data_IF_174184108665
#
_entry.id   IF_174184108665
#
_cell.length_a   1.000
_cell.length_b   1.000
_cell.length_c   1.000
_cell.angle_alpha   90.00
_cell.angle_beta   90.00
_cell.angle_gamma   90.00
#
_symmetry.space_group_name_H-M   'P 1'
#
loop_
_entity.id
_entity.type
_entity.pdbx_description
1 polymer ?
#
# COMPACT_ATOMS: atom_id res chain seq x y z
N UNK A 1 5.22 -24.56 -18.54
CA UNK A 1 5.20 -25.49 -17.95
C UNK A 1 6.45 -26.18 -19.22
N UNK A 2 7.98 -26.43 -19.01
CA UNK A 2 8.85 -26.74 -19.25
C UNK A 2 8.16 -28.18 -19.25
N UNK A 3 8.76 -28.98 -20.72
CA UNK A 3 8.25 -30.06 -21.04
C UNK A 3 9.26 -31.33 -20.30
N UNK A 4 8.84 -32.41 -19.95
CA UNK A 4 10.14 -33.43 -18.39
C UNK A 4 11.40 -33.24 -19.75
N UNK A 5 11.69 -33.39 -21.33
CA UNK A 5 12.79 -33.65 -21.66
C UNK A 5 13.52 -32.22 -21.74
N UNK A 6 13.08 -30.85 -21.22
CA UNK A 6 14.05 -29.68 -21.41
C UNK A 6 14.94 -30.08 -20.10
N UNK A 7 14.25 -30.39 -19.17
CA UNK A 7 14.92 -30.04 -17.75
C UNK A 7 16.26 -31.32 -18.19
N UNK A 8 15.83 -32.52 -18.78
CA UNK A 8 17.20 -33.97 -18.68
C UNK A 8 18.02 -33.34 -19.42
N UNK A 9 17.74 -31.84 -21.07
CA UNK A 9 18.79 -31.31 -21.45
C UNK A 9 19.93 -30.68 -20.72
N UNK A 10 18.73 -29.86 -19.25
CA UNK A 10 19.69 -28.75 -18.85
C UNK A 10 20.47 -29.81 -17.87
N UNK A 11 20.23 -31.06 -17.26
CA UNK A 11 21.14 -31.70 -16.68
C UNK A 11 22.21 -32.69 -17.26
N UNK A 12 22.70 -32.28 -18.56
CA UNK A 12 23.58 -32.66 -19.34
C UNK A 12 24.17 -32.10 -20.62
N UNK A 13 25.10 -31.98 -19.64
CA UNK A 13 26.41 -31.57 -20.87
C UNK A 13 26.48 -32.22 -22.49
N UNK A 14 27.13 -32.06 -23.05
CA UNK A 14 27.50 -33.08 -24.45
C UNK A 14 28.47 -33.81 -23.92
N UNK A 15 29.31 -33.46 -23.09
CA UNK A 15 30.34 -34.65 -21.81
C UNK A 15 29.75 -35.15 -20.88
N UNK A 16 28.97 -35.07 -20.60
CA UNK A 16 27.97 -35.56 -19.27
C UNK A 16 28.65 -35.19 -17.55
N UNK A 17 29.54 -34.09 -17.73
CA UNK A 17 30.30 -33.44 -16.62
C UNK A 17 29.92 -31.62 -16.42
N UNK A 18 28.76 -31.44 -15.74
CA UNK A 18 29.05 -30.16 -15.06
C UNK A 18 30.24 -29.58 -14.53
N UNK A 19 30.99 -28.76 -15.16
CA UNK A 19 32.03 -28.06 -14.56
C UNK A 19 31.98 -26.90 -14.32
N UNK A 20 31.28 -26.50 -14.53
CA UNK A 20 30.33 -24.53 -14.75
C UNK A 20 29.81 -24.92 -12.73
N UNK A 21 30.43 -23.49 -12.14
CA UNK A 21 29.63 -23.54 -11.20
C UNK A 21 27.60 -23.14 -11.27
N UNK A 22 27.12 -23.64 -9.81
CA UNK A 22 25.57 -23.79 -9.89
C UNK A 22 25.32 -22.68 -10.40
N UNK A 23 24.27 -23.28 -11.68
CA UNK A 23 23.44 -22.24 -11.97
C UNK A 23 22.13 -22.65 -11.74
N UNK A 24 20.82 -21.96 -11.04
CA UNK A 24 19.52 -22.21 -11.08
C UNK A 24 18.81 -22.39 -12.54
N UNK A 25 17.65 -23.37 -12.70
CA UNK A 25 16.92 -23.52 -14.14
C UNK A 25 17.12 -23.00 -14.71
N UNK A 26 17.92 -21.63 -14.86
CA UNK A 26 17.31 -20.39 -15.78
C UNK A 26 17.41 -20.03 -16.92
N UNK A 27 18.68 -20.86 -17.39
CA UNK A 27 19.48 -20.42 -18.98
C UNK A 27 20.05 -22.09 -19.40
N UNK A 28 20.01 -22.77 -20.53
CA UNK A 28 20.60 -23.81 -21.41
C UNK A 28 21.97 -23.75 -21.40
N UNK A 29 23.26 -23.97 -21.74
CA UNK A 29 24.20 -24.19 -21.79
C UNK A 29 24.72 -23.20 -23.17
N UNK A 30 23.86 -22.99 -24.26
CA UNK A 30 24.13 -22.35 -25.50
C UNK A 30 23.41 -20.71 -25.03
N UNK A 31 23.46 -20.30 -24.03
CA UNK A 31 22.99 -18.79 -23.38
C UNK A 31 21.15 -18.55 -23.68
N UNK A 32 20.64 -19.88 -23.94
CA UNK A 32 18.80 -19.46 -23.95
C UNK A 32 18.57 -20.27 -23.34
N UNK A 33 17.36 -19.24 -22.24
CA UNK A 33 16.58 -19.74 -20.95
C UNK A 33 15.57 -21.06 -21.25
N UNK A 34 15.68 -21.30 -20.05
CA UNK A 34 14.86 -22.88 -20.05
C UNK A 34 13.44 -22.96 -20.58
N UNK A 35 12.68 -21.50 -19.98
CA UNK A 35 11.58 -21.08 -20.72
C UNK A 35 11.81 -19.51 -21.36
N UNK A 36 10.80 -19.61 -21.97
CA UNK A 36 11.17 -18.30 -22.92
C UNK A 36 10.30 -17.16 -22.02
N UNK A 37 11.01 -15.91 -21.96
CA UNK A 37 11.01 -15.41 -21.29
C UNK A 37 10.02 -14.40 -21.47
N UNK A 38 8.80 -14.27 -20.53
CA UNK A 38 7.36 -13.91 -20.86
C UNK A 38 7.87 -12.03 -20.46
N UNK A 39 7.94 -11.70 -22.14
CA UNK A 39 8.45 -9.65 -21.85
C UNK A 39 7.44 -9.49 -21.14
N UNK A 40 6.07 -9.61 -21.17
CA UNK A 40 4.77 -8.97 -20.66
C UNK A 40 3.82 -10.26 -20.03
N UNK A 41 3.27 -10.12 -18.85
CA UNK A 41 1.88 -10.78 -18.55
C UNK A 41 0.86 -10.20 -19.18
N UNK A 42 0.15 -10.52 -20.24
CA UNK A 42 -0.90 -9.94 -20.56
C UNK A 42 -2.29 -10.52 -19.42
N UNK A 43 -2.88 -10.05 -18.87
CA UNK A 43 -3.80 -10.90 -18.33
C UNK A 43 -4.64 -11.76 -19.10
N UNK A 44 -4.20 -13.16 -19.23
CA UNK A 44 -4.71 -13.93 -20.16
C UNK A 44 -5.09 -15.25 -18.92
N UNK A 45 -6.72 -15.48 -19.31
CA UNK A 45 -7.79 -16.67 -19.42
C UNK A 45 -8.32 -16.47 -17.69
N UNK A 46 -7.05 -15.84 -16.73
CA UNK A 46 -7.70 -15.87 -15.01
C UNK A 46 -8.33 -14.81 -14.85
N UNK A 47 -9.35 -14.36 -14.45
CA UNK A 47 -9.99 -13.49 -13.60
C UNK A 47 -9.36 -11.86 -13.82
N UNK A 48 -8.87 -11.34 -14.24
CA UNK A 48 -8.18 -10.18 -14.06
C UNK A 48 -9.08 -9.38 -14.56
N UNK A 49 -9.60 -9.39 -15.93
CA UNK A 49 -10.59 -8.54 -16.48
C UNK A 49 -12.24 -8.39 -15.28
N UNK A 50 -12.53 -9.37 -15.03
CA UNK A 50 -13.41 -9.26 -13.41
C UNK A 50 -13.59 -8.77 -12.46
N UNK A 51 -11.92 -9.05 -12.08
CA UNK A 51 -11.22 -8.15 -11.36
C UNK A 51 -11.40 -6.34 -11.11
N UNK A 52 -10.60 -5.95 -12.35
CA UNK A 52 -10.67 -4.87 -12.51
C UNK A 52 -11.94 -3.62 -12.55
N UNK A 53 -12.67 -4.92 -13.11
CA UNK A 53 -14.17 -4.46 -13.32
C UNK A 53 -15.17 -4.17 -11.80
N UNK A 54 -14.64 -5.14 -11.19
CA UNK A 54 -14.92 -5.02 -9.88
C UNK A 54 -14.16 -3.93 -8.46
N UNK A 55 -13.02 -3.83 -8.77
CA UNK A 55 -12.36 -2.45 -8.62
C UNK A 55 -12.98 -1.18 -8.61
N UNK A 56 -13.32 -1.19 -10.04
CA UNK A 56 -14.33 -0.10 -10.45
C UNK A 56 -15.37 0.41 -9.84
N UNK A 57 -16.22 -0.68 -9.90
CA UNK A 57 -17.58 -1.03 -9.53
C UNK A 57 -17.38 -0.75 -8.04
N UNK A 58 -16.25 -0.79 -7.15
CA UNK A 58 -16.24 -0.67 -5.48
C UNK A 58 -15.80 0.75 -5.48
N UNK A 59 -14.93 1.24 -6.31
CA UNK A 59 -14.86 2.49 -5.98
C UNK A 59 -15.78 3.49 -6.44
N UNK A 60 -16.60 3.58 -7.96
CA UNK A 60 -18.11 3.90 -7.95
C UNK A 60 -19.28 4.37 -6.77
N UNK A 61 -19.00 2.93 -6.11
CA UNK A 61 -20.27 2.61 -5.29
C UNK A 61 -19.97 3.34 -3.90
N UNK A 62 -18.18 3.58 -3.67
CA UNK A 62 -17.43 4.35 -2.55
C UNK A 62 -17.56 5.94 -2.75
N UNK A 63 -17.23 6.37 -3.67
CA UNK A 63 -17.39 7.63 -3.93
C UNK A 63 -18.74 8.19 -4.21
N UNK A 64 -19.61 7.69 -4.22
CA UNK A 64 -21.30 7.82 -4.22
C UNK A 64 -21.44 8.11 -2.71
N UNK A 65 -20.85 7.12 -1.72
CA UNK A 65 -21.40 6.92 -0.37
C UNK A 65 -20.40 8.39 0.24
N UNK A 66 -19.45 8.73 0.08
CA UNK A 66 -18.61 9.64 0.32
C UNK A 66 -18.88 11.59 -0.36
N UNK A 67 -19.83 11.24 -1.39
CA UNK A 67 -20.22 12.49 -1.90
C UNK A 67 -19.18 13.01 -2.90
N UNK A 68 -18.33 12.28 -3.28
CA UNK A 68 -17.32 12.74 -4.60
C UNK A 68 -17.97 12.31 -5.83
N UNK A 69 -19.27 11.48 -5.94
CA UNK A 69 -19.92 11.65 -7.68
C UNK A 69 -21.89 11.73 -6.71
N UNK A 70 -22.80 11.24 -7.38
CA UNK A 70 -23.87 11.57 -7.02
C UNK A 70 -24.24 10.21 -6.07
N UNK A 71 -25.06 10.58 -4.60
CA UNK A 71 -25.78 9.85 -3.57
C UNK A 71 -25.75 8.59 -4.33
N UNK A 72 -26.22 7.59 -3.54
CA UNK A 72 -26.99 6.69 -4.12
C UNK A 72 -26.57 5.36 -4.76
N UNK A 73 -25.53 5.90 -5.72
CA UNK A 73 -25.12 4.76 -6.77
C UNK A 73 -25.19 3.38 -6.75
N UNK A 74 -25.06 2.91 -4.96
CA UNK A 74 -24.85 1.78 -4.24
C UNK A 74 -26.42 1.29 -4.26
N UNK A 75 -27.32 1.90 -4.00
CA UNK A 75 -28.80 1.56 -3.54
C UNK A 75 -29.66 1.43 -4.62
N UNK A 76 -28.97 1.88 -5.94
CA UNK A 76 -29.87 1.71 -6.98
C UNK A 76 -30.05 0.53 -7.58
N UNK A 77 -31.28 -0.14 -8.12
CA UNK A 77 -31.77 -1.62 -8.47
C UNK A 77 -31.72 -1.91 -9.98
N UNK A 78 -30.91 -2.99 -9.83
CA UNK A 78 -30.40 -3.49 -11.44
C UNK A 78 -32.42 -4.04 -11.29
N UNK A 79 -32.71 -3.37 -12.86
CA UNK A 79 -34.19 -3.92 -13.09
C UNK A 79 -33.96 -4.03 -15.13
N UNK A 80 -33.45 -5.26 -15.02
CA UNK A 80 -33.87 -4.93 -16.89
C UNK A 80 -34.35 -6.26 -17.40
N UNK A 81 -35.70 -6.13 -18.43
CA UNK A 81 -36.61 -6.53 -18.87
C UNK A 81 -36.27 -7.46 -20.53
N UNK A 82 -35.13 -6.76 -20.87
CA UNK A 82 -34.55 -6.95 -22.24
C UNK A 82 -33.53 -7.72 -22.16
N UNK A 83 -32.31 -7.08 -21.77
CA UNK A 83 -31.38 -8.08 -21.94
C UNK A 83 -31.34 -8.91 -19.94
N UNK A 84 -32.32 -9.49 -19.43
CA UNK A 84 -32.24 -9.56 -18.19
C UNK A 84 -31.30 -10.82 -18.18
N UNK A 85 -29.94 -10.61 -17.15
CA UNK A 85 -28.60 -11.20 -16.79
C UNK A 85 -29.54 -12.22 -15.82
N UNK A 86 -29.64 -13.11 -15.75
CA UNK A 86 -30.57 -14.18 -14.76
C UNK A 86 -29.69 -13.75 -13.56
N UNK A 87 -30.92 -13.85 -12.40
CA UNK A 87 -30.79 -13.90 -10.69
C UNK A 87 -30.57 -12.64 -10.25
N UNK A 88 -29.74 -11.45 -11.60
CA UNK A 88 -29.71 -10.15 -10.41
C UNK A 88 -31.03 -8.88 -10.58
N UNK A 89 -31.71 -8.95 -11.18
CA UNK A 89 -33.07 -8.31 -11.09
C UNK A 89 -33.83 -8.49 -9.62
N UNK A 90 -34.38 -6.59 -9.23
CA UNK A 90 -34.61 -6.52 -8.08
C UNK A 90 -33.19 -6.81 -7.07
N UNK A 91 -32.51 -6.91 -7.30
CA UNK A 91 -30.88 -6.61 -6.51
C UNK A 91 -30.38 -5.19 -6.69
N UNK A 92 -29.80 -4.75 -5.79
CA UNK A 92 -29.07 -3.23 -5.57
C UNK A 92 -27.65 -3.32 -6.41
N UNK A 93 -27.18 -2.59 -6.51
CA UNK A 93 -26.19 -2.40 -7.40
C UNK A 93 -24.81 -3.13 -5.92
N UNK A 94 -24.94 -2.83 -5.05
CA UNK A 94 -23.97 -3.27 -3.57
C UNK A 94 -24.13 -4.58 -3.87
N UNK A 95 -25.20 -4.85 -3.57
CA UNK A 95 -25.98 -6.49 -3.63
C UNK A 95 -25.02 -7.19 -4.31
N UNK A 96 -25.16 -6.67 -5.88
CA UNK A 96 -24.39 -7.33 -6.79
C UNK A 96 -22.70 -7.24 -7.14
N UNK A 97 -22.45 -6.28 -6.46
CA UNK A 97 -20.78 -6.09 -5.71
C UNK A 97 -20.54 -7.27 -4.98
N UNK A 98 -21.14 -7.46 -4.04
CA UNK A 98 -21.39 -8.13 -2.69
C UNK A 98 -21.26 -9.82 -3.20
N UNK A 99 -21.90 -9.94 -4.21
CA UNK A 99 -21.96 -11.36 -4.36
C UNK A 99 -20.90 -11.93 -4.90
N UNK A 100 -20.46 -10.80 -6.25
CA UNK A 100 -19.75 -11.30 -7.25
C UNK A 100 -18.29 -11.40 -6.88
N UNK A 101 -17.90 -10.16 -6.01
CA UNK A 101 -16.96 -10.53 -4.63
C UNK A 101 -16.85 -11.70 -3.99
N UNK A 102 -17.62 -12.20 -3.80
CA UNK A 102 -17.85 -13.77 -2.33
C UNK A 102 -17.32 -14.25 -3.45
N UNK A 103 -18.12 -14.93 -4.74
CA UNK A 103 -17.65 -15.51 -5.79
C UNK A 103 -16.49 -15.64 -6.13
N UNK A 104 -16.04 -14.44 -6.24
CA UNK A 104 -14.43 -14.62 -6.06
C UNK A 104 -13.47 -15.37 -5.92
N UNK A 105 -13.78 -15.06 -3.94
CA UNK A 105 -13.12 -15.20 -3.07
C UNK A 105 -13.11 -16.49 -2.95
N UNK A 106 -14.47 -17.55 -2.81
CA UNK A 106 -14.73 -18.31 -2.81
C UNK A 106 -14.73 -19.42 -4.12
N UNK A 107 -14.55 -18.87 -5.32
CA UNK A 107 -14.04 -19.61 -6.03
C UNK A 107 -15.35 -20.33 -7.04
N UNK A 108 -16.66 -19.76 -6.09
CA UNK A 108 -17.73 -20.63 -6.63
C UNK A 108 -18.76 -19.64 -8.07
N UNK A 109 -19.61 -20.24 -8.56
CA UNK A 109 -20.76 -19.51 -9.52
C UNK A 109 -20.04 -19.41 -10.82
N UNK A 110 -20.52 -18.59 -11.98
CA UNK A 110 -20.01 -18.48 -13.07
C UNK A 110 -19.30 -16.55 -13.85
N UNK A 111 -18.16 -17.05 -13.62
CA UNK A 111 -17.47 -15.58 -13.55
C UNK A 111 -17.81 -14.58 -14.95
N UNK A 112 -18.13 -15.51 -16.25
CA UNK A 112 -18.24 -14.83 -17.24
C UNK A 112 -19.87 -14.20 -16.88
N UNK A 113 -20.67 -14.42 -16.99
CA UNK A 113 -22.06 -13.67 -15.61
C UNK A 113 -21.75 -12.68 -14.93
N UNK A 114 -20.79 -13.08 -14.22
CA UNK A 114 -20.31 -12.02 -13.20
C UNK A 114 -19.71 -10.65 -13.87
N UNK A 115 -18.69 -10.96 -14.74
CA UNK A 115 -18.18 -10.24 -15.65
C UNK A 115 -19.24 -8.99 -16.44
N UNK A 116 -20.09 -9.94 -16.97
CA UNK A 116 -20.90 -9.41 -17.95
C UNK A 116 -21.81 -7.97 -17.45
N UNK A 117 -22.15 -8.74 -15.82
CA UNK A 117 -23.65 -7.56 -14.97
C UNK A 117 -22.53 -6.83 -14.31
N UNK A 118 -21.49 -7.01 -13.96
CA UNK A 118 -20.53 -5.91 -13.19
C UNK A 118 -19.98 -4.56 -14.12
N UNK A 119 -19.82 -4.83 -15.68
CA UNK A 119 -19.51 -4.40 -16.90
C UNK A 119 -20.70 -3.45 -17.05
N UNK A 120 -21.47 -3.74 -17.56
CA UNK A 120 -22.95 -3.66 -18.02
C UNK A 120 -23.27 -2.25 -16.57
N UNK A 121 -22.71 -2.29 -15.25
CA UNK A 121 -22.83 -1.29 -14.45
C UNK A 121 -22.50 -0.27 -14.86
N UNK A 122 -20.84 -0.71 -14.72
CA UNK A 122 -19.84 0.14 -14.91
C UNK A 122 -19.87 1.43 -16.22
N UNK A 123 -20.49 0.81 -17.10
CA UNK A 123 -20.81 1.28 -18.38
C UNK A 123 -21.96 2.19 -18.29
N UNK A 124 -22.77 1.80 -17.30
CA UNK A 124 -23.88 2.75 -17.40
C UNK A 124 -24.02 4.07 -17.91
N UNK A 125 -23.56 4.68 -16.95
CA UNK A 125 -23.33 6.18 -17.15
C UNK A 125 -21.92 6.12 -17.92
N UNK A 126 -21.52 5.84 -18.97
CA UNK A 126 -20.29 6.06 -19.76
C UNK A 126 -20.58 6.88 -20.61
N UNK A 127 -19.97 7.75 -21.12
CA UNK A 127 -19.66 9.31 -22.29
C UNK A 127 -18.61 9.78 -22.11
N UNK A 128 -18.45 10.64 -23.06
CA UNK A 128 -17.31 11.44 -23.32
C UNK A 128 -17.55 12.54 -21.89
N UNK A 129 -15.91 12.78 -21.55
CA UNK A 129 -16.10 13.61 -20.41
C UNK A 129 -16.11 15.15 -20.43
N UNK A 130 -17.68 15.21 -19.96
CA UNK A 130 -18.35 16.74 -20.24
C UNK A 130 -17.85 17.54 -18.40
N UNK A 131 -17.10 18.48 -18.80
CA UNK A 131 -16.66 19.21 -17.41
C UNK A 131 -16.31 18.97 -16.43
N UNK A 132 -15.31 19.49 -16.00
CA UNK A 132 -14.51 19.34 -14.38
C UNK A 132 -14.28 20.89 -14.28
N UNK A 133 -15.28 20.72 -12.54
CA UNK A 133 -15.58 22.00 -12.17
C UNK A 133 -14.44 22.15 -11.36
N UNK A 134 -13.33 22.75 -11.30
CA UNK A 134 -12.49 23.09 -10.35
C UNK A 134 -12.73 24.10 -9.07
N UNK A 135 -14.12 25.03 -8.56
CA UNK A 135 -14.61 26.05 -8.26
C UNK A 135 -14.13 26.14 -6.62
N UNK A 136 -14.79 24.58 -6.36
CA UNK A 136 -14.65 24.76 -4.76
C UNK A 136 -14.23 23.08 -4.25
N UNK A 137 -14.52 22.11 -5.11
CA UNK A 137 -14.00 20.63 -5.00
C UNK A 137 -14.36 19.61 -6.39
N UNK A 138 -13.56 18.67 -6.45
CA UNK A 138 -13.55 18.11 -7.82
C UNK A 138 -14.82 17.07 -7.59
N UNK A 139 -16.15 17.47 -8.10
CA UNK A 139 -17.14 16.46 -8.34
C UNK A 139 -17.17 15.90 -9.95
N UNK A 140 -17.07 14.70 -9.79
CA UNK A 140 -17.03 13.46 -10.73
C UNK A 140 -19.02 13.49 -11.35
N UNK A 141 -18.79 14.41 -12.35
CA UNK A 141 -20.44 13.97 -12.71
C UNK A 141 -20.27 12.73 -13.95
N UNK A 142 -21.53 12.01 -13.86
CA UNK A 142 -22.20 11.06 -15.07
C UNK A 142 -21.96 11.91 -16.00
N UNK A 143 -22.32 11.40 -17.33
CA UNK A 143 -22.72 11.92 -18.23
C UNK A 143 -23.72 11.91 -19.01
N UNK A 144 -24.83 10.80 -18.15
CA UNK A 144 -26.26 10.90 -18.77
C UNK A 144 -26.90 10.79 -17.09
N UNK A 145 -28.07 11.30 -17.34
CA UNK A 145 -28.97 10.78 -16.16
C UNK A 145 -29.42 9.47 -16.13
N UNK A 146 -29.94 9.22 -14.94
CA UNK A 146 -30.89 7.66 -14.40
C UNK A 146 -32.00 7.76 -15.38
N UNK A 147 -32.43 8.92 -15.88
CA UNK A 147 -33.55 8.15 -16.76
C UNK A 147 -33.22 7.78 -18.47
N UNK A 148 -32.10 8.10 -18.54
CA UNK A 148 -31.57 7.50 -19.75
C UNK A 148 -30.82 6.04 -20.11
N UNK A 149 -31.11 5.24 -18.35
CA UNK A 149 -30.37 4.21 -17.94
C UNK A 149 -31.70 3.38 -17.82
N UNK A 150 -32.21 2.66 -18.61
CA UNK A 150 -33.49 2.20 -19.10
C UNK A 150 -33.44 0.55 -17.87
N UNK A 151 -32.18 0.18 -17.58
CA UNK A 151 -31.81 -0.44 -16.69
C UNK A 151 -31.64 -0.78 -15.33
N UNK A 152 -32.16 0.37 -14.89
CA UNK A 152 -32.02 1.24 -13.14
C UNK A 152 -32.60 2.04 -12.62
N UNK A 153 -33.26 1.54 -11.37
CA UNK A 153 -33.82 2.58 -10.94
C UNK A 153 -33.58 2.76 -9.32
N UNK A 154 -34.17 4.19 -8.81
CA UNK A 154 -34.37 4.18 -7.30
C UNK A 154 -35.36 3.29 -6.70
N UNK A 155 -34.53 2.79 -5.45
CA UNK A 155 -35.08 2.18 -4.70
C UNK A 155 -35.81 3.16 -3.86
N UNK A 156 -37.59 3.79 -3.80
CA UNK A 156 -37.87 4.53 -3.07
C UNK A 156 -37.85 4.49 -1.71
N UNK A 157 -38.03 2.76 -1.34
CA UNK A 157 -37.81 2.54 0.21
C UNK A 157 -36.19 2.54 0.78
N UNK A 158 -34.75 2.82 -0.07
CA UNK A 158 -33.66 3.00 0.46
C UNK A 158 -33.38 3.95 1.26
N UNK A 159 -32.75 3.56 2.03
CA UNK A 159 -31.87 4.14 3.44
C UNK A 159 -30.39 4.70 2.02
N UNK A 160 -30.19 6.21 1.79
CA UNK A 160 -29.06 6.53 0.98
C UNK A 160 -27.84 6.28 2.11
N UNK A 161 -27.37 5.26 2.24
CA UNK A 161 -25.73 5.06 3.25
C UNK A 161 -25.48 6.55 2.55
N UNK A 162 -24.79 7.33 3.36
CA UNK A 162 -23.56 8.10 3.47
C UNK A 162 -22.78 8.01 4.68
N UNK A 163 -21.60 7.83 3.71
CA UNK A 163 -20.29 7.51 4.98
C UNK A 163 -19.27 8.99 4.93
N UNK A 164 -19.33 9.36 6.31
CA UNK A 164 -18.87 10.40 6.75
C UNK A 164 -17.16 9.84 6.87
N UNK A 165 -16.65 10.08 6.36
CA UNK A 165 -15.06 9.68 6.83
C UNK A 165 -14.73 9.77 7.97
N UNK A 166 -14.70 9.69 8.65
CA UNK A 166 -14.02 9.82 10.50
C UNK A 166 -12.70 9.89 10.18
N UNK A 167 -12.51 11.13 10.27
CA UNK A 167 -11.17 11.70 10.40
C UNK A 167 -10.03 10.58 11.18
N UNK A 168 -9.83 9.72 11.24
CA UNK A 168 -8.43 9.39 11.73
C UNK A 168 -7.23 10.61 11.85
N UNK A 169 -7.11 11.11 12.90
CA UNK A 169 -5.96 11.34 13.73
C UNK A 169 -5.42 10.84 13.48
N UNK A 170 -4.00 10.18 12.56
CA UNK A 170 -3.04 9.97 12.72
C UNK A 170 -2.56 10.64 13.90
N UNK A 171 -1.99 10.12 15.12
CA UNK A 171 -1.71 10.51 16.19
C UNK A 171 -0.42 11.71 15.36
N UNK A 172 -0.24 13.13 15.65
CA UNK A 172 0.54 13.66 15.19
C UNK A 172 1.79 13.67 14.63
N UNK A 173 2.45 12.83 13.67
CA UNK A 173 3.34 12.75 13.24
C UNK A 173 4.05 14.15 13.44
N UNK A 174 5.23 14.34 14.47
CA UNK A 174 5.74 15.70 14.94
C UNK A 174 5.82 16.29 13.16
N UNK A 175 5.65 17.53 12.99
CA UNK A 175 5.97 18.17 11.46
C UNK A 175 7.81 18.68 12.30
N UNK A 176 8.32 18.56 13.22
CA UNK A 176 9.64 18.56 13.29
C UNK A 176 10.54 17.61 13.81
N UNK A 177 11.89 17.16 13.39
CA UNK A 177 12.75 16.53 13.95
C UNK A 177 13.09 17.00 15.61
N UNK A 178 12.96 16.37 16.77
CA UNK A 178 13.08 16.57 18.03
C UNK A 178 14.35 15.47 18.31
N UNK A 179 15.45 15.50 19.37
CA UNK A 179 16.00 14.77 20.31
C UNK A 179 15.51 14.97 21.33
N UNK A 180 15.26 14.20 22.24
CA UNK A 180 14.76 14.74 23.50
C UNK A 180 15.97 13.92 24.74
N UNK A 181 15.25 14.43 25.91
CA UNK A 181 16.35 14.23 26.82
C UNK A 181 16.37 12.69 27.11
N UNK A 182 17.62 11.88 27.01
CA UNK A 182 18.04 10.50 27.61
C UNK A 182 16.72 10.58 29.40
N UNK A 183 15.89 9.24 29.85
CA UNK A 183 15.72 8.99 30.53
C UNK A 183 15.86 7.77 30.90
N UNK A 184 16.37 7.27 32.35
CA UNK A 184 16.76 8.26 33.07
C UNK A 184 17.67 9.22 33.06
N UNK A 185 17.85 10.53 33.32
CA UNK A 185 18.81 11.45 33.56
C UNK A 185 19.01 12.23 34.88
N UNK A 186 19.58 11.37 35.62
CA UNK A 186 21.34 11.01 36.26
C UNK A 186 20.77 9.42 35.63
N UNK A 187 21.85 8.72 35.22
CA UNK A 187 21.10 6.93 34.93
C UNK A 187 22.25 6.37 35.35
N UNK A 188 22.00 5.21 35.59
CA UNK A 188 22.89 3.60 36.33
C UNK A 188 22.42 2.23 35.38
N UNK A 189 23.09 1.70 34.44
CA UNK A 189 24.17 2.18 34.11
C UNK A 189 23.17 1.91 32.49
N UNK A 190 22.27 2.36 32.36
CA UNK A 190 21.19 1.97 30.79
C UNK A 190 20.50 2.96 31.19
N UNK A 191 19.97 3.79 30.07
CA UNK A 191 19.16 4.95 29.87
C UNK A 191 18.43 4.62 28.54
N UNK A 192 17.57 5.45 28.20
CA UNK A 192 16.50 5.31 26.98
C UNK A 192 16.90 6.48 26.28
N UNK A 193 17.12 6.84 24.90
CA UNK A 193 17.30 7.72 24.44
C UNK A 193 16.38 7.78 23.44
N UNK A 194 15.53 9.02 23.17
CA UNK A 194 14.22 9.27 22.67
C UNK A 194 14.01 10.22 21.08
N UNK A 195 14.25 10.22 20.23
CA UNK A 195 13.92 11.02 19.19
C UNK A 195 12.81 11.06 18.30
N UNK A 196 12.34 12.33 17.82
CA UNK A 196 11.20 12.07 16.74
C UNK A 196 11.78 12.57 15.10
N UNK A 197 10.90 11.82 14.33
CA UNK A 197 11.30 11.93 12.83
C UNK A 197 9.93 12.48 12.45
N UNK A 198 9.74 13.40 11.71
CA UNK A 198 9.03 14.04 10.82
C UNK A 198 8.98 13.30 9.52
N UNK A 199 9.51 12.80 8.75
CA UNK A 199 10.22 12.01 7.88
C UNK A 199 10.90 10.51 7.85
N UNK A 200 10.53 9.70 7.16
CA UNK A 200 12.11 8.27 7.09
C UNK A 200 12.91 9.02 6.95
N UNK A 201 13.79 8.48 7.50
CA UNK A 201 15.47 9.71 7.94
C UNK A 201 16.50 8.40 8.10
N UNK A 202 17.87 8.71 7.60
CA UNK A 202 18.81 7.81 7.84
C UNK A 202 19.74 8.30 9.12
N UNK A 203 19.49 8.05 10.57
CA UNK A 203 20.21 8.42 11.59
C UNK A 203 21.43 7.96 11.74
N UNK A 204 21.89 8.70 12.10
CA UNK A 204 23.32 8.23 12.99
C UNK A 204 23.10 9.08 14.51
N UNK A 205 22.84 7.91 15.43
CA UNK A 205 23.91 7.92 17.20
C UNK A 205 24.71 8.09 17.35
N UNK A 206 25.80 9.06 17.95
CA UNK A 206 26.43 8.76 18.84
C UNK A 206 26.94 9.26 20.17
N UNK A 207 27.43 8.68 21.01
CA UNK A 207 28.11 9.29 22.51
C UNK A 207 29.38 9.50 22.29
N UNK A 208 29.65 10.80 23.19
CA UNK A 208 31.07 11.29 23.06
C UNK A 208 31.04 11.48 24.96
N UNK A 209 32.35 11.66 25.02
CA UNK A 209 33.00 12.50 26.66
C UNK A 209 33.65 13.79 26.53
N UNK A 210 33.68 14.58 27.72
CA UNK A 210 33.91 16.40 27.51
C UNK A 210 35.02 16.85 26.73
N UNK A 211 36.17 15.52 25.98
CA UNK A 211 36.85 15.94 25.41
C UNK A 211 36.45 15.90 23.92
N UNK A 212 35.66 15.20 23.55
CA UNK A 212 34.86 14.75 22.20
C UNK A 212 35.19 13.97 21.64
N UNK A 213 35.84 12.75 22.02
CA UNK A 213 36.36 11.65 21.80
C UNK A 213 34.88 10.37 22.15
N UNK A 214 34.81 10.26 20.97
CA UNK A 214 33.54 9.02 20.52
C UNK A 214 33.85 8.07 21.37
N UNK A 215 32.90 7.62 22.45
CA UNK A 215 33.08 6.13 23.24
C UNK A 215 31.92 5.38 23.44
N UNK A 216 30.66 5.49 22.17
CA UNK A 216 29.83 4.97 21.81
C UNK A 216 29.11 5.10 20.25
N UNK A 217 28.56 4.00 19.51
CA UNK A 217 27.86 4.07 18.42
C UNK A 217 26.53 3.25 18.76
N UNK A 218 25.67 4.11 18.76
CA UNK A 218 24.17 3.61 19.09
C UNK A 218 23.46 3.71 17.49
N UNK A 219 23.67 4.11 16.61
CA UNK A 219 23.17 3.68 15.18
C UNK A 219 24.06 4.38 14.73
N UNK A 220 24.28 3.65 13.35
CA UNK A 220 25.19 4.23 12.45
C UNK A 220 24.52 4.19 10.76
N UNK A 221 24.57 5.33 10.28
CA UNK A 221 23.19 5.55 9.32
C UNK A 221 22.49 4.61 8.69
N UNK A 222 21.63 4.46 9.68
CA UNK A 222 20.90 3.24 9.82
C UNK A 222 19.25 4.01 9.25
N UNK A 223 18.32 3.34 9.05
CA UNK A 223 17.18 3.54 8.54
C UNK A 223 16.43 3.65 9.56
N UNK A 224 15.53 4.74 9.77
CA UNK A 224 14.71 4.42 11.24
C UNK A 224 13.26 5.46 10.21
N UNK A 225 12.35 4.68 10.56
CA UNK A 225 10.41 5.60 9.97
C UNK A 225 10.30 6.61 10.59
N UNK A 226 9.78 7.31 10.44
CA UNK A 226 8.85 8.27 10.84
C UNK A 226 7.98 7.92 12.30
N UNK A 227 7.96 9.11 12.82
CA UNK A 227 7.11 9.09 14.34
C UNK A 227 8.50 9.08 15.43
N UNK A 228 7.90 8.27 16.94
CA UNK A 228 8.69 8.26 17.68
C UNK A 228 10.14 7.27 17.36
N UNK A 229 11.04 7.42 17.87
CA UNK A 229 11.81 6.38 18.28
C UNK A 229 12.72 6.15 19.23
N UNK A 230 12.99 5.27 19.89
CA UNK A 230 13.98 4.57 20.86
C UNK A 230 15.25 3.86 20.77
N UNK A 231 16.42 4.52 21.36
CA UNK A 231 17.58 3.57 21.50
C UNK A 231 17.98 3.74 23.10
N UNK A 232 18.26 2.02 23.04
CA UNK A 232 18.83 1.92 24.74
C UNK A 232 20.14 2.49 24.76
N UNK A 233 20.86 2.24 25.59
CA UNK A 233 22.26 2.95 25.51
C UNK A 233 22.43 2.58 27.14
N UNK A 234 23.87 1.31 27.18
CA UNK A 234 24.33 0.63 28.59
C UNK A 234 25.66 1.41 28.40
N UNK A 235 25.88 1.90 29.83
CA UNK A 235 27.05 2.36 29.52
C UNK A 235 28.05 1.45 30.99
N UNK A 236 27.70 0.58 31.08
CA UNK A 236 28.35 -0.47 31.83
C UNK A 236 29.84 -0.46 31.82
N UNK A 237 30.27 -0.37 30.58
CA UNK A 237 31.48 -0.32 30.43
C UNK A 237 32.29 1.13 31.29
N UNK A 238 31.76 2.51 31.33
CA UNK A 238 32.13 3.80 31.14
C UNK A 238 32.26 4.61 32.73
N UNK A 239 33.25 4.99 32.67
CA UNK A 239 33.15 5.28 34.07
C UNK A 239 32.02 6.82 34.70
N UNK A 240 31.78 6.67 36.11
CA UNK A 240 30.88 8.03 36.24
C UNK A 240 31.59 9.35 35.52
N UNK A 241 30.36 10.43 35.54
CA UNK A 241 30.80 11.62 34.99
C UNK A 241 29.70 11.90 33.58
N UNK A 242 29.91 13.02 32.79
CA UNK A 242 29.75 13.70 32.18
C UNK A 242 29.39 13.40 30.73
N UNK A 243 28.96 12.79 29.81
CA UNK A 243 28.76 12.59 28.28
C UNK A 243 27.34 13.18 27.34
N UNK A 244 27.97 13.25 26.32
CA UNK A 244 27.27 13.96 25.39
C UNK A 244 26.29 12.68 24.33
N UNK A 245 25.61 13.00 24.21
CA UNK A 245 25.19 12.25 23.05
C UNK A 245 24.40 13.34 21.53
N UNK A 246 24.67 12.78 20.55
CA UNK A 246 24.20 13.55 18.77
C UNK A 246 23.54 12.62 18.45
N UNK A 247 22.82 13.35 17.98
CA UNK A 247 21.88 12.49 16.67
C UNK A 247 21.93 13.80 15.49
N UNK A 248 22.12 12.72 14.34
CA UNK A 248 22.11 13.48 12.42
C UNK A 248 21.11 12.76 12.37
N UNK A 249 20.02 13.41 11.10
CA UNK A 249 19.30 12.56 10.66
C UNK A 249 19.31 13.65 9.17
N UNK A 250 19.28 12.04 8.57
CA UNK A 250 19.01 13.14 6.87
C UNK A 250 17.69 12.35 6.04
N UNK A 251 16.39 12.94 5.76
CA UNK A 251 15.65 12.94 5.96
C UNK A 251 15.27 11.80 4.31
N UNK A 252 14.74 10.99 3.80
CA UNK A 252 14.56 10.40 2.38
C UNK A 252 13.70 10.93 1.41
N UNK A 253 12.77 11.84 1.69
CA UNK A 253 11.81 12.71 1.00
C UNK A 253 12.15 13.38 -0.24
N UNK A 254 11.58 14.23 -0.96
CA UNK A 254 11.56 14.85 -2.00
C UNK A 254 12.15 16.30 -1.53
N UNK A 255 12.06 16.70 -0.04
CA UNK A 255 12.37 17.93 0.52
C UNK A 255 13.39 17.30 1.84
N UNK A 256 13.68 16.66 1.77
CA UNK A 256 14.98 16.07 2.02
C UNK A 256 15.68 17.04 3.20
N UNK A 257 15.17 16.97 4.62
CA UNK A 257 15.90 17.64 5.49
C UNK A 257 17.14 17.07 6.26
N UNK A 258 17.74 17.95 6.74
CA UNK A 258 18.92 17.43 8.06
C UNK A 258 18.40 18.29 8.97
N UNK A 259 18.85 17.07 10.26
CA UNK A 259 18.86 17.33 11.13
C UNK A 259 20.18 17.05 12.45
N UNK A 260 20.87 18.36 13.41
CA UNK A 260 21.68 17.40 13.71
C UNK A 260 21.54 18.45 15.75
N UNK A 261 21.54 17.56 16.73
CA UNK A 261 21.21 17.88 17.90
C UNK A 261 22.27 17.49 18.99
N UNK A 262 22.42 17.92 19.54
CA UNK A 262 23.56 17.88 20.97
C UNK A 262 22.57 17.81 22.29
N UNK A 263 22.23 16.24 22.97
CA UNK A 263 22.09 16.48 24.39
C UNK A 263 23.46 15.83 25.38
N UNK A 264 23.06 16.73 26.63
CA UNK A 264 24.28 16.33 27.47
C UNK A 264 23.33 15.47 28.63
N UNK A 265 24.55 14.24 29.22
CA UNK A 265 23.81 13.21 30.00
C UNK A 265 24.62 12.69 31.29
N UNK A 266 24.35 12.47 32.19
CA UNK A 266 24.64 12.27 33.47
C UNK A 266 25.10 10.85 33.92
N UNK A 267 26.02 10.37 33.93
CA UNK A 267 26.24 8.67 34.36
C UNK A 267 26.53 8.80 36.08
N UNK A 268 25.61 7.88 36.66
CA UNK A 268 26.07 8.43 37.96
C UNK A 268 26.32 6.24 38.75
N UNK A 269 27.50 5.98 39.19
CA UNK A 269 27.54 4.21 39.02
C UNK A 269 27.22 4.33 41.15
#
# INVERSE_FOLDING_TARGET
MAKPGDVQKSLRDKTGIHTGGPRFFDIFENGKPLVKLQKTLPPNKHNNKLFAELVALKLAIAASATEHTALGFGELVYDDTVTALAGFNGKKIKEIFAQASAAMTAKSGDANLYYQIVRKLNEAFAGPLDTVSFATATVLKGVKDLTEVPFLRIDEGAVIARITPVERKYADVPDVFELAQNYPNPFNPTTTIQFILPEDAIVTLKVYNILGQEVATLANKELFTEGMNEVEFDAGKLASGIYFYQLTAEGVGENAQKFSQVKKMVLMK
#
